data_IF_018348987980
#
_entry.id   IF_018348987980
#
_cell.length_a   1.000
_cell.length_b   1.000
_cell.length_c   1.000
_cell.angle_alpha   90.00
_cell.angle_beta   90.00
_cell.angle_gamma   90.00
#
_symmetry.space_group_name_H-M   'P 1'
#
loop_
_entity.id
_entity.type
_entity.pdbx_description
1 polymer ?
#
# COMPACT_ATOMS: atom_id res chain seq x y z
N UNK A 1 26.24 -6.75 5.08
CA UNK A 1 24.80 -7.29 4.98
C UNK A 1 24.48 -6.94 3.44
N UNK A 2 24.32 -7.74 2.68
CA UNK A 2 23.14 -7.17 1.54
C UNK A 2 22.14 -7.44 1.97
N UNK A 3 21.35 -6.47 1.42
CA UNK A 3 19.76 -6.23 1.61
C UNK A 3 19.66 -7.49 0.68
N UNK A 4 18.22 -7.80 0.82
CA UNK A 4 17.22 -8.54 -0.21
C UNK A 4 16.74 -7.28 -0.62
N UNK A 5 16.38 -8.36 -1.82
CA UNK A 5 15.72 -7.27 -3.21
C UNK A 5 14.29 -7.13 -2.25
N UNK A 6 13.25 -7.97 -1.47
CA UNK A 6 12.24 -7.11 -0.44
C UNK A 6 13.00 -6.16 0.15
N UNK A 7 13.49 -5.92 0.93
CA UNK A 7 14.11 -4.94 2.02
C UNK A 7 14.59 -4.23 1.20
N UNK A 8 14.88 -3.62 -0.02
CA UNK A 8 15.05 -2.52 -0.54
C UNK A 8 13.37 -1.72 -1.26
N UNK A 9 12.69 -2.98 -1.30
CA UNK A 9 11.37 -2.45 -2.36
C UNK A 9 10.55 -2.06 -0.51
N UNK A 10 10.74 -2.36 0.47
CA UNK A 10 9.67 -1.63 1.15
C UNK A 10 10.59 -0.75 1.82
N UNK A 11 11.65 -0.67 1.78
CA UNK A 11 12.57 0.71 1.88
C UNK A 11 12.05 1.92 1.10
N UNK A 12 12.24 1.82 -0.55
CA UNK A 12 11.93 2.59 -1.29
C UNK A 12 10.37 2.98 -0.74
N UNK A 13 9.48 2.19 -0.61
CA UNK A 13 7.98 2.23 -0.48
C UNK A 13 7.60 3.02 0.89
N UNK A 14 8.44 2.94 2.06
CA UNK A 14 8.48 3.81 2.99
C UNK A 14 9.37 4.79 2.48
N UNK A 15 9.89 4.98 2.53
CA UNK A 15 10.54 6.47 1.46
C UNK A 15 9.26 7.22 0.95
N UNK A 16 8.63 6.51 -0.13
CA UNK A 16 7.62 7.29 -1.21
C UNK A 16 6.92 7.91 0.07
N UNK A 17 6.32 6.96 0.49
CA UNK A 17 5.10 7.55 1.96
C UNK A 17 5.83 8.49 2.87
N UNK A 18 6.76 7.97 3.09
CA UNK A 18 7.35 9.26 3.95
C UNK A 18 7.71 10.81 3.49
N UNK A 19 7.68 11.18 2.45
CA UNK A 19 7.91 11.93 1.31
C UNK A 19 6.47 12.37 1.17
N UNK A 20 5.78 11.86 0.47
CA UNK A 20 4.80 12.10 0.24
C UNK A 20 3.73 13.12 1.68
N UNK A 21 4.18 12.40 3.29
CA UNK A 21 3.53 13.23 4.13
C UNK A 21 4.49 13.94 4.37
N UNK A 22 5.68 14.36 4.15
CA UNK A 22 5.98 15.15 4.42
C UNK A 22 5.80 16.61 3.57
N UNK A 23 5.67 16.34 2.30
CA UNK A 23 5.40 17.02 1.23
C UNK A 23 3.69 17.90 1.97
N UNK A 24 2.79 17.00 2.10
CA UNK A 24 1.11 17.08 2.77
C UNK A 24 1.55 18.79 3.79
N UNK A 25 2.56 17.72 4.77
CA UNK A 25 2.63 18.78 6.20
C UNK A 25 3.60 19.45 5.82
N UNK A 26 4.56 19.87 5.08
CA UNK A 26 4.87 21.48 4.26
C UNK A 26 4.22 21.91 3.70
N UNK A 27 3.19 21.53 3.11
CA UNK A 27 2.43 22.41 2.25
C UNK A 27 1.38 22.99 3.19
N UNK A 28 0.75 22.51 4.21
CA UNK A 28 -0.16 22.95 5.24
C UNK A 28 0.30 23.86 5.95
N UNK A 29 1.86 23.74 6.50
CA UNK A 29 2.32 24.91 7.39
C UNK A 29 2.63 26.14 6.50
N UNK A 30 2.80 25.78 4.83
CA UNK A 30 2.98 26.89 4.43
C UNK A 30 2.03 27.96 4.03
N UNK A 31 0.79 27.18 3.89
CA UNK A 31 -0.08 27.51 3.41
C UNK A 31 -0.80 28.99 4.78
N UNK A 32 -0.27 27.70 5.63
CA UNK A 32 -0.99 28.69 7.28
C UNK A 32 -0.48 29.58 6.91
N UNK A 33 1.07 29.98 7.33
CA UNK A 33 2.03 30.80 7.48
C UNK A 33 1.72 31.93 6.43
N UNK A 34 1.71 31.67 5.18
CA UNK A 34 1.30 32.60 3.96
C UNK A 34 0.16 33.39 4.30
N UNK A 35 -1.27 32.55 4.83
CA UNK A 35 -2.39 33.52 5.05
C UNK A 35 -2.06 34.67 6.42
N UNK A 36 -1.38 34.45 7.16
CA UNK A 36 -0.77 34.52 8.68
C UNK A 36 -0.64 35.94 8.19
N UNK A 37 0.90 35.53 7.33
CA UNK A 37 1.69 36.65 6.89
C UNK A 37 0.96 37.88 5.46
N UNK A 38 0.15 37.39 4.99
CA UNK A 38 -0.62 38.13 4.58
C UNK A 38 -1.25 39.47 5.37
N UNK A 39 -2.45 38.62 5.95
CA UNK A 39 -3.32 39.28 7.03
C UNK A 39 -2.57 40.35 7.90
N UNK A 40 -0.98 40.48 8.05
CA UNK A 40 -0.21 41.05 9.02
C UNK A 40 0.51 42.12 7.82
N UNK A 41 0.63 42.01 7.09
CA UNK A 41 1.66 43.37 5.82
C UNK A 41 0.14 43.92 5.11
N UNK A 42 -1.21 43.45 5.27
CA UNK A 42 -2.10 44.42 4.68
C UNK A 42 -3.33 44.45 5.52
N UNK A 43 -2.61 44.44 7.16
CA UNK A 43 -3.87 44.95 7.82
C UNK A 43 -4.27 46.19 7.29
N UNK A 44 -5.88 45.83 8.18
CA UNK A 44 -6.81 47.38 8.56
C UNK A 44 -7.72 47.92 7.75
N UNK A 45 -7.54 48.48 6.38
CA UNK A 45 -8.05 49.95 6.00
C UNK A 45 -8.91 49.77 5.19
N UNK A 46 -8.66 49.03 3.95
CA UNK A 46 -9.21 49.02 3.16
C UNK A 46 -10.30 48.36 3.00
N UNK A 47 -11.71 48.59 2.55
CA UNK A 47 -12.98 47.82 1.84
C UNK A 47 -12.66 47.20 0.58
N UNK A 48 -11.81 47.29 -0.35
CA UNK A 48 -11.01 47.24 -1.14
C UNK A 48 -10.71 45.59 -1.11
N UNK A 49 -9.67 45.59 0.11
CA UNK A 49 -8.93 44.20 0.24
C UNK A 49 -9.56 43.60 1.31
N UNK A 50 -11.03 43.96 2.23
CA UNK A 50 -11.76 43.24 2.49
C UNK A 50 -12.55 42.36 1.42
N UNK A 51 -12.84 43.11 0.34
CA UNK A 51 -13.71 42.56 -0.83
C UNK A 51 -12.77 41.28 -1.49
N UNK A 52 -11.41 41.64 -1.87
CA UNK A 52 -10.48 40.87 -2.18
C UNK A 52 -10.53 39.63 -1.25
N UNK A 53 -10.09 39.90 -0.21
CA UNK A 53 -9.89 38.62 1.13
C UNK A 53 -10.96 37.71 0.88
N UNK A 54 -11.96 38.24 0.77
CA UNK A 54 -13.91 37.98 1.11
C UNK A 54 -13.94 36.91 -0.61
N UNK A 55 -13.23 37.40 -1.65
CA UNK A 55 -13.37 36.94 -3.17
C UNK A 55 -12.18 35.76 -2.48
N UNK A 56 -11.29 35.91 -2.31
CA UNK A 56 -9.98 34.89 -2.09
C UNK A 56 -10.77 33.74 -1.14
N UNK A 57 -10.69 34.46 -0.27
CA UNK A 57 -11.54 33.22 0.97
C UNK A 57 -12.77 32.13 -0.16
N UNK A 58 -13.54 32.55 -0.77
CA UNK A 58 -14.67 32.21 -1.84
C UNK A 58 -14.34 30.82 -2.40
N UNK A 59 -12.66 31.09 -2.64
CA UNK A 59 -12.12 30.44 -4.21
C UNK A 59 -11.46 29.67 -3.19
N UNK A 60 -11.02 29.52 -2.09
CA UNK A 60 -10.38 28.76 -1.12
C UNK A 60 -11.47 27.71 -0.54
N UNK A 61 -12.38 28.42 -0.01
CA UNK A 61 -13.53 27.20 -0.16
C UNK A 61 -13.80 26.30 -0.94
N UNK A 62 -13.75 26.21 -2.35
CA UNK A 62 -13.92 25.43 -2.87
C UNK A 62 -12.88 24.66 -2.85
N UNK A 63 -11.28 24.97 -3.08
CA UNK A 63 -10.02 24.22 -2.73
C UNK A 63 -10.05 23.26 -1.75
N UNK A 64 -10.82 24.00 -0.44
CA UNK A 64 -10.65 22.94 0.44
C UNK A 64 -11.89 22.01 0.52
N UNK A 65 -13.04 21.87 -0.28
CA UNK A 65 -13.88 21.18 -0.24
C UNK A 65 -13.25 19.84 -1.15
N UNK A 66 -12.93 20.18 -2.62
CA UNK A 66 -11.39 19.35 -3.18
C UNK A 66 -10.84 18.90 -2.63
N UNK A 67 -10.15 19.31 -1.92
CA UNK A 67 -9.34 18.58 -1.25
C UNK A 67 -9.70 17.58 0.09
N UNK A 68 -10.82 17.94 0.76
CA UNK A 68 -11.86 17.25 1.62
C UNK A 68 -12.29 15.85 0.78
N UNK A 69 -13.01 16.09 -0.21
CA UNK A 69 -12.88 15.04 -1.36
C UNK A 69 -12.10 13.87 -1.55
N UNK A 70 -11.21 14.33 -2.06
CA UNK A 70 -9.62 13.62 -2.64
C UNK A 70 -8.74 12.99 -1.41
N UNK A 71 -9.16 13.58 -0.10
CA UNK A 71 -8.78 13.10 1.24
C UNK A 71 -9.66 11.94 1.54
N UNK A 72 -10.88 12.32 1.53
CA UNK A 72 -12.38 10.87 1.58
C UNK A 72 -11.84 9.88 0.91
N UNK A 73 -11.50 9.69 -0.78
CA UNK A 73 -11.41 8.63 -1.60
C UNK A 73 -10.26 8.54 -1.46
N UNK A 74 -9.04 9.09 -0.86
CA UNK A 74 -7.68 8.62 -0.64
C UNK A 74 -8.07 7.62 0.42
N UNK A 75 -8.76 7.65 1.76
CA UNK A 75 -9.33 7.20 2.69
C UNK A 75 -9.38 5.70 3.01
N UNK A 76 -10.79 5.99 1.88
CA UNK A 76 -11.34 4.95 1.10
C UNK A 76 -10.83 3.76 0.44
N UNK A 77 -10.04 4.35 -0.61
CA UNK A 77 -8.84 3.30 -1.22
C UNK A 77 -7.79 2.44 -0.39
N UNK A 78 -7.28 3.14 0.79
CA UNK A 78 -6.36 2.69 1.59
C UNK A 78 -7.15 2.14 2.68
N UNK A 79 -8.08 2.14 3.05
CA UNK A 79 -8.92 1.18 4.23
C UNK A 79 -9.18 0.14 3.95
N UNK A 80 -9.85 0.09 2.18
CA UNK A 80 -10.08 -0.97 1.20
C UNK A 80 -8.54 -1.89 0.70
N UNK A 81 -7.54 -1.03 0.45
CA UNK A 81 -6.38 -2.16 0.56
C UNK A 81 -6.02 -2.65 1.57
N UNK A 82 -5.85 -1.85 3.09
CA UNK A 82 -5.61 -2.41 3.96
C UNK A 82 -7.19 -3.83 4.64
N UNK A 83 -7.82 -3.59 4.44
CA UNK A 83 -8.76 -4.44 4.33
C UNK A 83 -8.10 -5.79 3.73
N UNK A 84 -8.05 -5.64 2.59
CA UNK A 84 -7.62 -6.53 1.69
C UNK A 84 -6.68 -7.23 1.83
N UNK A 85 -5.29 -6.41 2.53
CA UNK A 85 -4.09 -7.34 2.84
C UNK A 85 -4.13 -7.95 3.97
N UNK A 86 -5.11 -7.50 5.21
CA UNK A 86 -5.49 -8.38 6.11
C UNK A 86 -6.13 -9.82 5.86
N UNK A 87 -7.42 -9.66 4.96
CA UNK A 87 -7.77 -10.52 4.12
C UNK A 87 -6.90 -11.48 3.66
N UNK A 88 -6.13 -11.42 2.90
CA UNK A 88 -4.84 -12.13 1.79
C UNK A 88 -4.37 -12.96 3.51
N UNK A 89 -3.65 -12.64 4.37
CA UNK A 89 -3.16 -12.74 5.89
C UNK A 89 -3.85 -14.11 6.30
N UNK A 90 -5.18 -13.31 6.35
CA UNK A 90 -6.22 -14.28 7.68
C UNK A 90 -6.48 -15.57 6.70
N UNK A 91 -6.78 -15.48 5.34
CA UNK A 91 -7.02 -16.72 4.30
C UNK A 91 -5.49 -17.08 4.13
N UNK A 92 -4.16 -16.85 4.23
CA UNK A 92 -3.33 -17.62 3.68
C UNK A 92 -2.60 -19.00 4.56
N UNK A 93 -3.49 -19.46 5.83
CA UNK A 93 -3.62 -20.29 6.64
C UNK A 93 -4.21 -21.66 5.87
N UNK A 94 -5.55 -21.54 5.25
CA UNK A 94 -6.56 -21.64 5.19
C UNK A 94 -6.00 -22.74 3.63
N UNK A 95 -6.62 -23.83 3.70
CA UNK A 95 -6.66 -24.76 2.46
C UNK A 95 -7.83 -23.88 1.59
N UNK A 96 -7.84 -23.39 0.29
CA UNK A 96 -8.70 -23.24 -0.84
C UNK A 96 -10.14 -24.18 -0.59
N UNK A 97 -11.32 -24.25 0.53
CA UNK A 97 -12.24 -24.66 0.73
C UNK A 97 -13.23 -24.20 -0.19
N UNK A 98 -13.14 -24.14 -1.85
CA UNK A 98 -14.02 -23.90 -2.23
C UNK A 98 -14.20 -22.18 -2.64
N UNK A 99 -13.24 -21.23 -2.32
CA UNK A 99 -12.97 -19.92 -2.43
C UNK A 99 -11.57 -20.01 -2.85
N UNK A 100 -11.28 -19.34 -4.08
CA UNK A 100 -9.53 -19.52 -4.40
C UNK A 100 -9.05 -18.67 -3.47
N UNK A 101 -7.58 -19.15 -2.66
CA UNK A 101 -6.66 -18.74 -1.99
C UNK A 101 -6.15 -17.82 -2.69
N UNK A 102 -5.37 -16.84 -2.26
CA UNK A 102 -4.85 -15.85 -2.83
C UNK A 102 -2.90 -15.35 -2.06
N UNK A 103 -2.69 -15.73 -2.66
CA UNK A 103 -0.87 -15.87 -1.87
C UNK A 103 -0.26 -15.05 -2.64
N UNK A 104 1.01 -14.58 -1.91
CA UNK A 104 2.01 -13.81 -2.33
C UNK A 104 2.89 -14.16 -2.42
N UNK A 105 4.01 -14.66 -3.76
CA UNK A 105 4.96 -15.04 -4.22
C UNK A 105 6.31 -14.39 -3.56
N UNK A 106 7.09 -14.79 -2.60
CA UNK A 106 7.87 -14.69 -1.90
C UNK A 106 9.36 -14.76 -2.06
N UNK A 107 9.73 -15.59 -2.96
CA UNK A 107 11.07 -16.43 -3.44
C UNK A 107 10.95 -15.98 -5.19
N UNK A 108 11.95 -16.33 -5.57
CA UNK A 108 12.31 -15.70 -6.88
C UNK A 108 12.79 -17.73 -7.45
N UNK A 109 12.70 -18.55 -6.80
CA UNK A 109 12.35 -19.53 -7.12
C UNK A 109 11.70 -20.17 -8.76
N UNK A 110 10.62 -19.51 -8.97
CA UNK A 110 9.71 -19.36 -10.23
C UNK A 110 9.99 -18.08 -10.83
N UNK A 111 11.10 -17.64 -10.85
CA UNK A 111 11.24 -16.21 -11.46
C UNK A 111 11.54 -16.20 -12.85
N UNK A 112 12.69 -17.20 -13.09
CA UNK A 112 12.72 -17.32 -14.63
C UNK A 112 12.83 -18.89 -15.03
N UNK A 113 13.40 -18.97 -16.32
CA UNK A 113 13.90 -20.63 -16.87
C UNK A 113 15.09 -20.81 -16.64
N UNK A 114 15.37 -21.66 -15.99
CA UNK A 114 17.02 -22.07 -15.83
C UNK A 114 16.85 -23.21 -16.60
N UNK A 115 18.27 -22.62 -17.58
CA UNK A 115 18.78 -23.66 -18.65
C UNK A 115 19.10 -25.23 -18.28
N UNK A 116 18.99 -25.72 -17.01
CA UNK A 116 18.70 -26.70 -17.08
C UNK A 116 17.77 -27.73 -16.81
N UNK A 117 16.64 -26.95 -16.81
CA UNK A 117 15.12 -27.41 -16.46
C UNK A 117 15.18 -27.44 -18.21
N UNK A 118 15.22 -28.32 -18.87
CA UNK A 118 14.59 -28.11 -20.04
C UNK A 118 13.69 -28.88 -20.59
N UNK A 119 13.40 -29.40 -19.91
CA UNK A 119 11.58 -29.80 -19.71
C UNK A 119 10.50 -28.45 -19.98
N UNK A 120 11.28 -27.30 -19.55
CA UNK A 120 10.35 -25.85 -19.51
C UNK A 120 10.02 -25.35 -20.72
N UNK A 121 11.50 -25.73 -21.81
CA UNK A 121 11.74 -25.52 -23.00
C UNK A 121 11.11 -26.19 -23.93
N UNK A 122 11.12 -27.42 -23.78
CA UNK A 122 10.74 -28.78 -24.59
C UNK A 122 9.07 -28.55 -24.68
N UNK A 123 8.50 -28.49 -23.44
CA UNK A 123 6.84 -28.65 -23.35
C UNK A 123 6.70 -26.87 -23.13
N UNK A 124 7.31 -25.55 -23.64
CA UNK A 124 7.21 -24.32 -24.17
C UNK A 124 6.03 -23.72 -23.00
N UNK A 125 6.58 -24.09 -21.60
CA UNK A 125 6.06 -23.69 -20.65
C UNK A 125 6.53 -22.18 -19.90
N UNK A 126 5.40 -20.76 -20.22
CA UNK A 126 5.92 -19.82 -20.12
C UNK A 126 5.01 -19.32 -18.86
N UNK A 127 4.58 -19.65 -17.65
CA UNK A 127 3.59 -19.60 -16.76
C UNK A 127 4.66 -19.36 -15.58
N UNK A 128 5.69 -18.62 -15.25
CA UNK A 128 6.91 -18.00 -14.57
C UNK A 128 6.12 -16.90 -13.89
N UNK A 129 6.71 -17.22 -12.37
CA UNK A 129 5.88 -16.20 -11.18
C UNK A 129 6.93 -15.56 -10.27
N UNK A 130 7.23 -13.95 -10.73
CA UNK A 130 7.76 -12.92 -10.39
C UNK A 130 7.41 -12.63 -9.10
N UNK A 131 8.47 -12.81 -8.24
CA UNK A 131 8.45 -12.21 -6.21
C UNK A 131 7.60 -10.95 -6.44
N UNK A 132 7.00 -10.68 -5.51
CA UNK A 132 5.76 -9.88 -5.16
C UNK A 132 4.60 -9.96 -6.26
N UNK A 133 4.86 -11.28 -6.69
CA UNK A 133 3.56 -11.33 -7.95
C UNK A 133 2.46 -11.90 -6.85
N UNK A 134 1.04 -11.44 -6.85
CA UNK A 134 -0.28 -12.17 -5.78
C UNK A 134 -0.76 -12.85 -7.47
N UNK A 135 -0.56 -14.64 -6.93
CA UNK A 135 -1.49 -15.37 -7.33
C UNK A 135 -2.79 -15.74 -6.65
N UNK A 136 -3.55 -16.29 -7.67
CA UNK A 136 -5.27 -17.27 -7.83
C UNK A 136 -4.88 -18.55 -7.21
N UNK A 137 -4.82 -19.01 -6.40
CA UNK A 137 -4.38 -20.79 -6.18
C UNK A 137 -6.28 -20.73 -6.10
N UNK A 138 -6.67 -21.97 -6.82
CA UNK A 138 -7.74 -22.89 -7.13
C UNK A 138 -7.76 -24.23 -5.81
N UNK A 139 -8.71 -25.14 -5.67
CA UNK A 139 -8.87 -25.79 -4.68
C UNK A 139 -7.94 -26.91 -4.98
N UNK A 140 -6.72 -27.76 -3.90
CA UNK A 140 -6.24 -29.03 -5.21
C UNK A 140 -7.40 -29.85 -5.73
N UNK A 141 -7.04 -30.45 -7.05
CA UNK A 141 -7.48 -31.58 -7.32
C UNK A 141 -7.42 -32.58 -6.80
N UNK A 142 -8.27 -33.70 -7.23
CA UNK A 142 -8.02 -35.11 -6.39
C UNK A 142 -6.40 -35.58 -6.51
N UNK A 143 -6.01 -36.17 -6.02
CA UNK A 143 -4.50 -36.90 -5.90
C UNK A 143 -3.99 -37.31 -6.93
N UNK A 144 -5.05 -37.94 -7.90
CA UNK A 144 -4.90 -38.98 -9.04
C UNK A 144 -4.87 -37.62 -10.66
N UNK A 145 -5.42 -37.09 -10.16
CA UNK A 145 -5.93 -35.96 -11.02
C UNK A 145 -4.87 -34.83 -11.29
N UNK A 146 -3.30 -34.61 -10.10
CA UNK A 146 -2.10 -33.96 -10.39
C UNK A 146 -1.39 -34.07 -11.86
N UNK A 147 -1.53 -33.89 -12.22
CA UNK A 147 0.02 -34.10 -13.65
C UNK A 147 1.61 -33.47 -13.49
N UNK A 148 2.06 -33.47 -14.10
CA UNK A 148 3.31 -33.51 -14.23
C UNK A 148 3.46 -31.93 -14.65
N UNK A 149 4.18 -31.17 -14.18
CA UNK A 149 4.22 -29.80 -15.04
C UNK A 149 3.22 -28.76 -14.01
N UNK A 150 1.91 -28.78 -13.36
CA UNK A 150 1.17 -28.26 -12.40
C UNK A 150 2.17 -27.53 -11.38
N UNK A 151 1.60 -26.39 -10.86
CA UNK A 151 2.21 -25.30 -9.93
C UNK A 151 1.58 -25.58 -8.60
N UNK A 152 1.91 -25.67 -7.70
CA UNK A 152 1.12 -26.39 -6.64
C UNK A 152 2.02 -25.11 -5.63
N UNK A 153 0.98 -25.09 -4.90
CA UNK A 153 1.37 -23.90 -2.90
C UNK A 153 1.42 -25.30 -2.20
N UNK A 154 2.49 -25.44 -1.60
CA UNK A 154 2.58 -26.44 -0.27
C UNK A 154 3.21 -25.67 1.43
N UNK A 155 3.10 -26.59 2.02
CA UNK A 155 3.32 -25.30 3.45
C UNK A 155 4.98 -26.69 3.57
N UNK A 156 6.24 -25.86 3.84
CA UNK A 156 7.48 -26.09 4.41
C UNK A 156 7.37 -25.61 5.03
N UNK A 157 8.09 -25.96 7.02
CA UNK A 157 8.59 -25.07 7.94
C UNK A 157 7.93 -23.65 8.28
N UNK A 158 6.27 -24.10 8.40
CA UNK A 158 5.31 -22.99 8.33
C UNK A 158 5.47 -21.67 7.59
N UNK A 159 6.55 -22.24 5.95
CA UNK A 159 6.40 -21.26 4.92
C UNK A 159 5.49 -21.60 3.83
N UNK A 160 4.94 -20.74 3.02
CA UNK A 160 3.91 -21.49 1.73
C UNK A 160 5.07 -21.37 0.48
N UNK A 161 5.45 -22.44 0.20
CA UNK A 161 6.25 -22.05 -1.02
C UNK A 161 5.43 -22.71 -2.61
N UNK A 162 5.75 -22.34 -3.65
CA UNK A 162 4.91 -22.94 -4.88
C UNK A 162 6.16 -22.76 -5.55
N UNK A 163 5.65 -23.89 -6.34
CA UNK A 163 7.00 -24.72 -6.91
C UNK A 163 6.13 -25.77 -7.70
N UNK A 164 6.64 -26.11 -8.75
CA UNK A 164 6.55 -27.33 -10.08
C UNK A 164 6.56 -28.57 -10.10
N UNK A 165 5.31 -29.58 -10.24
CA UNK A 165 5.96 -30.81 -9.92
C UNK A 165 6.43 -31.31 -11.14
N UNK A 166 7.89 -31.96 -10.86
CA UNK A 166 8.58 -32.44 -11.85
C UNK A 166 8.65 -33.96 -11.32
N UNK A 167 8.34 -34.48 -11.05
CA UNK A 167 8.07 -36.16 -10.78
C UNK A 167 7.13 -36.35 -9.66
N UNK A 168 6.65 -37.32 -10.42
CA UNK A 168 5.88 -38.33 -9.59
C UNK A 168 6.13 -39.55 -9.23
N UNK A 169 6.14 -40.04 -7.58
CA UNK A 169 6.30 -41.35 -7.39
C UNK A 169 5.21 -42.63 -7.05
N UNK A 170 4.49 -43.09 -8.03
CA UNK A 170 3.60 -43.90 -7.09
C UNK A 170 4.14 -44.81 -6.27
N UNK A 171 3.11 -45.52 -5.32
CA UNK A 171 3.18 -46.15 -4.00
C UNK A 171 3.71 -47.50 -4.26
N UNK A 172 4.87 -47.53 -3.63
CA UNK A 172 5.93 -48.57 -3.68
C UNK A 172 6.31 -48.89 -2.12
N UNK A 173 7.18 -50.46 -2.57
CA UNK A 173 7.27 -50.63 -0.82
C UNK A 173 7.86 -50.32 0.14
N UNK A 174 8.41 -49.06 -0.05
CA UNK A 174 8.99 -48.14 0.63
C UNK A 174 8.28 -47.19 1.42
N UNK A 175 6.85 -46.81 0.51
CA UNK A 175 5.94 -46.04 0.72
C UNK A 175 4.43 -46.51 -0.09
N UNK A 176 3.97 -47.32 0.53
CA UNK A 176 2.75 -48.14 -0.19
C UNK A 176 1.71 -47.61 -0.52
N UNK A 177 1.11 -46.64 0.68
CA UNK A 177 -0.20 -45.93 0.60
C UNK A 177 -0.29 -44.66 0.16
N UNK A 178 0.79 -44.00 -0.15
CA UNK A 178 1.08 -42.29 -0.67
C UNK A 178 2.00 -42.18 -1.68
N UNK A 179 1.52 -41.62 -2.69
CA UNK A 179 2.18 -40.68 -3.61
C UNK A 179 3.01 -39.54 -3.09
N UNK A 180 4.19 -39.69 -3.79
CA UNK A 180 5.32 -38.63 -3.76
C UNK A 180 5.35 -37.47 -4.79
N UNK A 181 5.31 -36.62 -4.40
CA UNK A 181 5.79 -35.41 -5.20
C UNK A 181 7.16 -35.01 -5.24
N UNK A 182 7.86 -34.93 -6.55
CA UNK A 182 9.13 -34.04 -6.59
C UNK A 182 8.89 -32.81 -6.91
N UNK A 183 9.21 -31.98 -6.25
CA UNK A 183 8.83 -30.33 -6.28
C UNK A 183 10.05 -30.09 -6.76
N UNK A 184 9.92 -28.64 -7.50
CA UNK A 184 11.02 -27.92 -8.61
C UNK A 184 10.70 -26.42 -8.93
N UNK A 185 11.46 -25.17 -8.38
CA UNK A 185 11.38 -24.05 -8.91
C UNK A 185 12.22 -24.02 -10.25
N UNK A 186 11.31 -23.13 -11.30
CA UNK A 186 11.95 -23.38 -12.16
C UNK A 186 13.09 -22.59 -12.51
N UNK A 187 13.40 -22.00 -11.96
CA UNK A 187 14.89 -20.92 -11.58
C UNK A 187 15.82 -21.83 -11.00
N UNK A 188 15.61 -22.87 -10.31
CA UNK A 188 16.63 -23.74 -9.45
C UNK A 188 17.13 -24.65 -10.14
N UNK A 189 18.39 -25.40 -10.15
CA UNK A 189 18.71 -26.60 -11.42
C UNK A 189 18.37 -27.64 -10.19
N UNK A 190 17.77 -27.71 -9.42
CA UNK A 190 17.44 -29.17 -8.76
C UNK A 190 16.66 -29.39 -7.66
N UNK A 191 15.64 -30.32 -8.14
CA UNK A 191 14.45 -30.37 -7.67
C UNK A 191 14.42 -30.44 -5.77
N UNK A 192 13.67 -30.08 -5.03
CA UNK A 192 13.95 -30.27 -3.70
C UNK A 192 14.27 -31.86 -3.10
N UNK A 193 14.62 -31.87 -2.22
CA UNK A 193 15.56 -32.19 -1.42
C UNK A 193 14.43 -33.91 -0.91
N UNK A 194 13.37 -33.14 -0.63
CA UNK A 194 12.21 -34.67 0.01
C UNK A 194 11.09 -34.05 -0.38
N UNK A 195 10.55 -34.95 -1.23
CA UNK A 195 9.21 -35.15 -1.78
C UNK A 195 8.37 -34.43 -0.96
N UNK A 196 7.00 -34.08 -1.44
CA UNK A 196 6.11 -33.37 -1.32
C UNK A 196 5.02 -34.56 -0.90
N UNK A 197 4.07 -34.58 0.38
CA UNK A 197 3.06 -35.59 0.12
C UNK A 197 1.46 -34.75 -0.39
N UNK A 198 0.80 -35.25 -0.69
CA UNK A 198 -0.37 -34.47 -0.97
C UNK A 198 -1.03 -33.45 0.02
N UNK A 199 -1.07 -34.17 0.69
CA UNK A 199 -1.66 -33.44 2.63
C UNK A 199 -0.95 -32.51 3.57
N UNK A 200 0.34 -32.21 2.19
CA UNK A 200 1.13 -30.75 2.97
C UNK A 200 0.86 -29.88 1.81
N UNK A 201 -0.12 -30.05 0.47
CA UNK A 201 -0.44 -29.23 -1.18
C UNK A 201 -1.85 -28.81 -0.13
N UNK A 202 -1.83 -27.05 -0.74
CA UNK A 202 -3.00 -26.61 -0.49
C UNK A 202 -3.63 -25.82 -1.66
N UNK A 203 -3.59 -26.27 -3.12
CA UNK A 203 -3.84 -25.30 -3.84
C UNK A 203 -3.13 -25.23 -5.06
N UNK A 204 -4.06 -25.53 -6.29
CA UNK A 204 -2.63 -25.19 -7.50
C UNK A 204 -3.27 -24.28 -8.50
N UNK A 205 -1.99 -24.09 -8.83
CA UNK A 205 -1.70 -22.41 -9.58
C UNK A 205 -2.26 -22.52 -11.38
N UNK A 206 -3.40 -21.74 -11.40
CA UNK A 206 -3.77 -22.24 -13.28
C UNK A 206 -3.42 -20.87 -14.13
N UNK A 207 -2.84 -20.08 -14.00
CA UNK A 207 -2.13 -19.38 -14.74
C UNK A 207 -2.65 -17.80 -14.12
N UNK A 208 -3.55 -17.66 -13.22
CA UNK A 208 -4.49 -16.35 -12.82
C UNK A 208 -3.41 -15.66 -11.81
N UNK A 209 -2.73 -14.48 -12.19
CA UNK A 209 -1.86 -13.50 -11.09
C UNK A 209 -1.23 -12.34 -11.25
N UNK A 210 -1.68 -11.29 -10.61
CA UNK A 210 -1.52 -9.85 -10.46
C UNK A 210 0.09 -9.32 -10.00
N UNK A 211 0.69 -8.73 -11.06
CA UNK A 211 2.11 -8.66 -10.76
C UNK A 211 2.44 -7.59 -9.77
N UNK A 212 3.32 -7.76 -9.13
CA UNK A 212 3.97 -6.22 -8.67
C UNK A 212 3.31 -5.88 -7.51
N UNK A 213 1.86 -6.27 -7.22
CA UNK A 213 1.11 -5.64 -6.08
C UNK A 213 1.20 -6.62 -4.66
N UNK A 214 1.88 -7.53 -4.96
CA UNK A 214 2.23 -8.55 -3.33
C UNK A 214 2.81 -7.58 -2.89
N UNK A 215 3.90 -6.77 -2.77
CA UNK A 215 5.04 -6.11 -2.21
C UNK A 215 4.55 -5.10 -1.26
N UNK A 216 3.26 -4.14 -2.21
CA UNK A 216 2.38 -3.04 -1.16
C UNK A 216 1.59 -4.30 -0.27
N UNK A 217 0.95 -5.33 -0.75
CA UNK A 217 0.34 -6.01 0.38
C UNK A 217 1.43 -6.48 1.37
N UNK A 218 2.71 -7.10 1.34
CA UNK A 218 3.14 -7.20 2.52
C UNK A 218 3.85 -6.29 3.48
N UNK A 219 3.96 -4.97 2.62
CA UNK A 219 4.20 -3.66 3.69
C UNK A 219 2.80 -3.37 4.54
N UNK A 220 1.90 -3.44 3.87
CA UNK A 220 0.83 -3.49 4.78
C UNK A 220 0.74 -3.92 5.63
N UNK A 221 1.58 -5.50 5.56
CA UNK A 221 1.27 -6.76 6.65
C UNK A 221 1.96 -6.31 7.44
N UNK A 222 3.48 -5.73 7.33
CA UNK A 222 4.35 -4.93 8.26
C UNK A 222 4.06 -4.63 9.55
N UNK A 223 4.68 -4.03 10.49
CA UNK A 223 4.80 -3.16 11.51
C UNK A 223 5.04 -1.87 11.19
N UNK A 224 5.53 -1.55 9.46
CA UNK A 224 5.75 0.00 9.59
C UNK A 224 4.39 0.32 8.82
N UNK A 225 3.62 -0.92 8.16
CA UNK A 225 2.65 -0.63 7.26
C UNK A 225 1.64 -0.13 8.47
N UNK A 226 1.82 -0.98 9.56
CA UNK A 226 0.20 -0.64 10.47
C UNK A 226 0.56 0.89 10.96
N UNK A 227 1.95 0.94 11.39
CA UNK A 227 2.21 2.80 11.71
C UNK A 227 2.00 3.92 10.61
N UNK A 228 1.83 3.58 9.44
CA UNK A 228 1.60 4.11 8.35
C UNK A 228 -0.05 4.76 8.31
N UNK A 229 -0.73 3.30 8.70
CA UNK A 229 -1.77 3.54 8.90
C UNK A 229 -2.25 4.34 10.20
N UNK A 230 -1.51 4.50 10.75
CA UNK A 230 -2.09 4.64 11.88
C UNK A 230 -2.25 6.28 11.96
N UNK A 231 -0.86 6.77 11.23
CA UNK A 231 -0.42 7.92 11.18
C UNK A 231 -1.56 8.82 10.00
N UNK A 232 -1.74 7.68 9.03
CA UNK A 232 -2.96 8.17 8.34
C UNK A 232 -3.77 8.62 8.80
N UNK A 233 -4.86 7.81 9.30
CA UNK A 233 -5.74 8.16 9.93
C UNK A 233 -5.70 9.41 11.23
N UNK A 234 -4.91 9.49 12.09
CA UNK A 234 -4.41 10.55 12.63
C UNK A 234 -4.28 11.58 12.08
N UNK A 235 -3.53 12.13 10.84
CA UNK A 235 -3.50 13.19 10.12
C UNK A 235 -4.74 13.27 9.62
N UNK A 236 -5.68 12.91 9.01
CA UNK A 236 -7.01 12.41 8.76
C UNK A 236 -8.22 13.25 9.73
N UNK A 237 -7.87 13.12 10.85
CA UNK A 237 -8.85 13.48 12.24
C UNK A 237 -8.11 14.63 12.44
N UNK A 238 -6.88 14.81 12.74
CA UNK A 238 -6.42 16.43 13.05
C UNK A 238 -6.30 17.22 12.26
N UNK A 239 -6.42 17.09 10.87
CA UNK A 239 -6.44 18.36 10.11
C UNK A 239 -7.63 19.15 10.43
N UNK A 240 -8.96 18.49 10.37
CA UNK A 240 -10.42 19.64 10.06
C UNK A 240 -9.79 20.08 11.95
N UNK A 241 -9.78 19.53 12.49
CA UNK A 241 -9.42 20.08 14.21
C UNK A 241 -8.25 21.27 14.27
N UNK A 242 -6.93 21.23 13.64
CA UNK A 242 -6.55 22.55 13.22
C UNK A 242 -6.76 23.95 12.15
N UNK A 243 -7.58 22.98 11.33
CA UNK A 243 -7.84 24.17 10.45
C UNK A 243 -8.90 25.20 10.64
N UNK A 244 -9.88 24.34 11.72
CA UNK A 244 -10.85 25.11 12.48
C UNK A 244 -10.67 26.18 13.83
N UNK A 245 -9.48 25.57 14.87
CA UNK A 245 -8.55 26.52 15.33
C UNK A 245 -7.99 27.72 14.59
N UNK A 246 -7.30 27.51 13.72
CA UNK A 246 -6.37 28.38 12.77
C UNK A 246 -7.71 29.10 13.06
N UNK A 247 -8.53 28.72 12.23
CA UNK A 247 -9.53 29.60 11.44
C UNK A 247 -9.85 30.72 12.87
N UNK A 248 -10.25 30.22 14.12
CA UNK A 248 -11.44 30.93 15.18
C UNK A 248 -10.08 31.89 15.72
N UNK A 249 -8.75 31.56 15.66
CA UNK A 249 -7.82 32.09 16.05
C UNK A 249 -7.50 33.37 15.13
N UNK A 250 -7.98 33.44 13.79
CA UNK A 250 -7.59 34.26 12.81
C UNK A 250 -8.91 35.29 12.95
N UNK A 251 -10.11 34.80 13.35
CA UNK A 251 -10.86 35.68 13.08
C UNK A 251 -10.71 36.14 14.76
N UNK A 252 -10.46 35.58 15.22
CA UNK A 252 -10.27 36.48 16.88
C UNK A 252 -9.33 37.46 16.63
N UNK A 253 -7.92 37.55 15.92
CA UNK A 253 -6.67 38.31 15.79
C UNK A 253 -7.45 39.88 15.03
N UNK A 254 -8.21 39.41 13.85
CA UNK A 254 -9.30 40.05 12.80
C UNK A 254 -10.34 41.22 14.33
N UNK A 255 -10.80 40.52 14.73
CA UNK A 255 -11.79 41.61 15.95
C UNK A 255 -11.35 42.02 16.36
N UNK A 256 -10.20 41.36 17.29
CA UNK A 256 -8.76 42.51 18.34
C UNK A 256 -8.10 43.78 17.48
N UNK A 257 -7.78 43.52 16.37
CA UNK A 257 -7.51 44.81 15.21
C UNK A 257 -8.49 45.54 15.23
N UNK A 258 -9.59 44.98 14.92
CA UNK A 258 -11.01 46.06 14.84
C UNK A 258 -11.56 47.36 15.63
N UNK A 259 -11.23 46.67 16.90
CA UNK A 259 -11.69 47.26 18.21
C UNK A 259 -10.47 48.04 18.04
N UNK A 260 -9.52 48.27 18.23
CA UNK A 260 -8.07 49.14 18.56
C UNK A 260 -8.83 50.61 18.43
N UNK A 261 -8.72 51.56 19.26
CA UNK A 261 -9.40 53.03 18.65
C UNK A 261 -8.28 53.70 17.62
N UNK A 262 -8.55 54.64 17.10
CA UNK A 262 -7.67 55.70 16.31
C UNK A 262 -6.83 56.15 17.00
N UNK A 263 -6.95 56.32 18.37
CA UNK A 263 -6.34 56.79 19.50
C UNK A 263 -4.86 56.41 19.09
N UNK A 264 -4.27 55.75 18.64
CA UNK A 264 -2.52 55.23 18.72
C UNK A 264 -2.08 55.75 17.55
N UNK A 265 -2.97 55.69 15.86
CA UNK A 265 -3.11 56.10 14.85
C UNK A 265 -1.71 57.41 14.87
N UNK A 266 -0.52 57.17 13.78
CA UNK A 266 0.39 58.15 12.94
C UNK A 266 -0.71 59.39 12.45
N UNK A 267 0.02 60.13 12.43
CA UNK A 267 -0.48 61.33 11.51
C UNK A 267 -0.50 60.98 9.76
N UNK A 268 -0.47 60.15 9.57
CA UNK A 268 -0.31 59.89 8.31
C UNK A 268 -1.76 58.94 7.91
N UNK A 269 -1.51 58.04 9.26
CA UNK A 269 -2.70 56.87 9.47
C UNK A 269 -4.42 57.78 9.29
N UNK A 270 -4.23 58.75 9.71
CA UNK A 270 -5.57 59.71 10.34
C UNK A 270 -5.50 59.96 8.43
N UNK A 271 -4.53 60.78 7.66
CA UNK A 271 -5.01 61.35 6.94
C UNK A 271 -5.78 60.18 5.57
N UNK A 272 -5.43 59.20 5.51
CA UNK A 272 -5.34 58.06 5.23
C UNK A 272 -7.46 57.85 5.62
N UNK A 273 -7.62 57.95 6.47
CA UNK A 273 -8.98 57.58 7.06
C UNK A 273 -9.82 58.39 6.82
N UNK A 274 -9.73 59.73 6.11
CA UNK A 274 -10.22 60.98 5.88
C UNK A 274 -10.79 61.08 4.29
N UNK A 275 -9.79 60.19 3.48
CA UNK A 275 -9.97 60.22 2.16
C UNK A 275 -11.28 58.66 1.58
#
# INVERSE_FOLDING_TARGET
>A
MKMTSYEIYVFILCFIVFSLLTAMFTYLITSITKMELELIQHGHRDEAIKKELNKKRKENRVFLWVNRIVSLLLCVIFVTAFSFAVYIRATEERPANGIPSIKVVKSESMAEKNAANKYLFDNSIDDQLQMFDIVICRHLPAEDELELYDVVVYKQDDIYVINRIVGIEEPNEQHPNERHFLLQGDAVERPDTFPVLYSQMQGIYEGSRIPFVGSFVLFLQSPAGWLCVLLVIFAMIATPVVEKKIKEETDRRVLSFAEQPLENATEEEREWAEV
#
